data_IF_663745798280
#
_entry.id   IF_663745798280
#
_cell.length_a   1.000
_cell.length_b   1.000
_cell.length_c   1.000
_cell.angle_alpha   90.00
_cell.angle_beta   90.00
_cell.angle_gamma   90.00
#
_symmetry.space_group_name_H-M   'P 1'
#
loop_
_entity.id
_entity.type
_entity.pdbx_description
1 polymer ?
#
# COMPACT_ATOMS: atom_id res chain seq x y z
N UNK A 1 27.90 -22.48 -34.29
CA UNK A 1 27.06 -23.09 -33.66
C UNK A 1 27.35 -21.68 -32.26
N UNK A 2 27.82 -20.38 -32.45
CA UNK A 2 27.37 -19.60 -31.14
C UNK A 2 26.37 -18.78 -31.33
N UNK A 3 25.51 -18.57 -33.08
CA UNK A 3 23.81 -17.87 -32.62
C UNK A 3 23.14 -18.41 -32.12
N UNK A 4 23.17 -20.05 -31.74
CA UNK A 4 22.06 -20.20 -31.51
C UNK A 4 22.21 -19.99 -29.68
N UNK A 5 23.67 -20.02 -29.22
CA UNK A 5 23.82 -20.06 -27.95
C UNK A 5 23.27 -18.84 -27.47
N UNK A 6 23.56 -18.13 -28.29
CA UNK A 6 23.03 -16.25 -27.74
C UNK A 6 21.53 -15.98 -27.92
N UNK A 7 21.06 -16.84 -28.93
CA UNK A 7 19.49 -16.55 -28.90
C UNK A 7 18.68 -17.19 -27.38
N UNK A 8 19.61 -18.01 -27.29
CA UNK A 8 19.02 -19.00 -26.22
C UNK A 8 19.30 -17.92 -24.76
N UNK A 9 20.56 -17.15 -24.72
CA UNK A 9 20.70 -16.64 -23.36
C UNK A 9 19.39 -15.36 -23.64
N UNK A 10 19.48 -14.87 -24.62
CA UNK A 10 18.54 -13.63 -24.72
C UNK A 10 16.80 -13.89 -24.49
N UNK A 11 16.63 -15.76 -24.86
CA UNK A 11 15.79 -15.31 -24.43
C UNK A 11 15.38 -16.19 -22.63
N UNK A 12 16.18 -16.65 -22.31
CA UNK A 12 16.52 -16.84 -20.57
C UNK A 12 16.44 -15.65 -20.06
N UNK A 13 17.14 -14.57 -20.18
CA UNK A 13 16.97 -13.02 -19.62
C UNK A 13 15.89 -12.50 -20.14
N UNK A 14 15.21 -12.89 -20.87
CA UNK A 14 13.88 -12.19 -21.02
C UNK A 14 12.57 -12.58 -20.12
N UNK A 15 12.77 -13.62 -19.89
CA UNK A 15 11.84 -14.09 -19.05
C UNK A 15 12.20 -14.36 -17.42
N UNK A 16 13.32 -13.92 -17.18
CA UNK A 16 13.63 -13.83 -15.97
C UNK A 16 13.42 -12.19 -15.30
N UNK A 17 12.99 -10.87 -16.22
CA UNK A 17 12.37 -9.98 -15.83
C UNK A 17 11.44 -9.69 -14.93
N UNK A 18 10.36 -10.60 -15.03
CA UNK A 18 9.57 -10.25 -14.17
C UNK A 18 9.49 -10.53 -12.51
N UNK A 19 10.67 -11.67 -12.03
CA UNK A 19 11.39 -11.80 -11.31
C UNK A 19 12.03 -10.54 -9.95
N UNK A 20 11.83 -9.10 -10.91
CA UNK A 20 12.24 -8.25 -10.29
C UNK A 20 11.10 -7.24 -10.23
N UNK A 21 10.31 -7.81 -9.55
CA UNK A 21 9.33 -7.41 -8.84
C UNK A 21 9.31 -6.59 -7.66
N UNK A 22 9.65 -5.11 -7.61
CA UNK A 22 10.02 -4.86 -5.93
C UNK A 22 8.78 -4.80 -5.23
N UNK A 23 8.84 -6.41 -4.13
CA UNK A 23 7.86 -6.35 -3.07
C UNK A 23 8.45 -5.25 -2.05
N UNK A 24 7.65 -4.65 -1.35
CA UNK A 24 7.59 -3.13 -0.79
C UNK A 24 8.49 -3.30 0.80
N UNK A 25 9.63 -3.41 0.24
CA UNK A 25 10.41 -3.54 1.47
C UNK A 25 10.38 -2.48 2.39
N UNK A 26 9.61 -2.99 3.64
CA UNK A 26 9.20 -2.09 5.31
C UNK A 26 10.77 -2.64 5.53
N UNK A 27 11.41 -1.44 6.61
CA UNK A 27 10.72 -0.36 6.57
C UNK A 27 10.81 0.70 5.55
N UNK A 28 9.89 1.46 5.07
CA UNK A 28 9.48 2.22 4.04
C UNK A 28 9.35 3.90 4.63
N UNK A 29 10.10 4.78 3.70
CA UNK A 29 10.19 6.15 4.19
C UNK A 29 9.58 6.81 2.86
N UNK A 30 8.54 7.80 3.25
CA UNK A 30 7.84 8.09 2.05
C UNK A 30 7.57 9.95 2.62
N UNK A 31 7.60 10.57 1.64
CA UNK A 31 7.58 12.10 1.80
C UNK A 31 6.10 12.65 1.32
N UNK A 32 5.36 13.23 2.04
CA UNK A 32 4.22 13.25 1.86
C UNK A 32 3.75 14.75 0.93
N UNK A 33 3.24 15.25 0.70
CA UNK A 33 2.95 16.38 -0.30
C UNK A 33 3.15 17.47 0.72
N UNK A 34 3.15 17.87 1.87
CA UNK A 34 3.71 18.81 2.52
C UNK A 34 4.99 18.32 3.04
N UNK A 35 6.24 18.03 2.64
CA UNK A 35 7.37 17.56 2.64
C UNK A 35 7.55 16.83 3.66
N UNK A 36 6.86 16.10 4.56
CA UNK A 36 7.05 15.05 5.60
C UNK A 36 7.41 14.03 5.33
N UNK A 37 8.46 13.63 6.49
CA UNK A 37 9.06 12.34 5.87
C UNK A 37 8.08 11.41 7.19
N UNK A 38 7.73 10.47 6.29
CA UNK A 38 6.76 9.40 7.51
C UNK A 38 7.24 7.53 6.92
N UNK A 39 8.11 7.10 8.57
CA UNK A 39 8.63 5.96 7.94
C UNK A 39 6.80 4.94 8.63
N UNK A 40 7.16 4.21 7.27
CA UNK A 40 5.71 3.20 6.99
C UNK A 40 7.22 1.63 7.88
N UNK A 41 6.98 1.02 9.31
CA UNK A 41 7.59 -0.09 9.67
C UNK A 41 6.75 -1.16 9.26
N UNK A 42 5.87 -1.24 8.98
CA UNK A 42 5.10 -2.54 7.97
C UNK A 42 3.49 -2.34 7.25
N UNK A 43 3.08 -2.94 6.37
CA UNK A 43 2.47 -2.78 5.11
C UNK A 43 0.79 -2.47 5.98
N UNK A 44 0.06 -1.39 5.83
CA UNK A 44 -0.72 -0.57 6.34
C UNK A 44 -1.59 -1.26 6.19
N UNK A 45 -2.62 -1.90 7.25
CA UNK A 45 -3.27 -2.98 7.05
C UNK A 45 -5.06 -1.73 7.30
N UNK A 46 -4.55 -0.75 7.79
CA UNK A 46 -6.16 0.27 8.29
C UNK A 46 -5.59 1.31 8.12
N UNK A 47 -6.46 2.11 6.47
CA UNK A 47 -6.24 3.45 6.25
C UNK A 47 -7.31 3.94 6.68
N UNK A 48 -7.01 5.18 7.30
CA UNK A 48 -8.45 6.02 7.62
C UNK A 48 -8.92 7.40 6.48
N UNK A 49 -9.31 7.69 6.02
CA UNK A 49 -9.36 8.79 4.35
C UNK A 49 -10.71 9.94 5.41
N UNK A 50 -9.78 10.85 5.17
CA UNK A 50 -10.39 12.28 5.63
C UNK A 50 -11.60 12.61 4.84
N UNK A 51 -11.55 12.38 3.55
CA UNK A 51 -13.02 12.71 2.49
C UNK A 51 -12.41 11.35 1.85
N UNK A 52 -13.81 11.15 1.29
CA UNK A 52 -15.02 10.01 0.68
C UNK A 52 -14.24 10.08 -1.11
N UNK A 53 -13.72 11.47 -1.51
CA UNK A 53 -12.71 11.55 -2.35
C UNK A 53 -11.73 10.41 -2.82
N UNK A 54 -10.91 9.96 -2.13
CA UNK A 54 -9.63 9.63 -2.10
C UNK A 54 -10.10 8.19 -1.83
N UNK A 55 -11.25 7.73 -1.61
CA UNK A 55 -11.97 6.12 -2.17
C UNK A 55 -12.03 6.12 -3.78
N UNK A 56 -12.18 6.92 -4.37
CA UNK A 56 -11.65 6.71 -5.90
C UNK A 56 -10.50 6.13 -5.89
N UNK A 57 -9.64 6.79 -6.07
CA UNK A 57 -8.12 6.47 -5.82
C UNK A 57 -7.92 4.59 -5.60
N UNK A 58 -8.25 4.64 -4.24
CA UNK A 58 -8.50 3.26 -3.73
C UNK A 58 -8.75 1.89 -4.44
N UNK A 59 -9.82 2.47 -5.09
CA UNK A 59 -10.73 1.58 -6.35
C UNK A 59 -10.25 1.52 -7.24
N UNK A 60 -9.14 2.41 -7.47
CA UNK A 60 -8.16 2.14 -8.73
C UNK A 60 -6.78 0.95 -8.63
N UNK A 61 -6.62 1.21 -7.12
CA UNK A 61 -5.59 0.35 -6.59
C UNK A 61 -6.11 -0.68 -5.74
N UNK A 62 -7.26 -1.28 -5.40
CA UNK A 62 -7.97 -2.41 -4.76
C UNK A 62 -8.62 -2.21 -5.72
N UNK A 63 -9.09 -3.06 -6.81
CA UNK A 63 -10.28 -3.07 -7.68
C UNK A 63 -11.29 -3.83 -7.52
N UNK A 64 -10.37 -4.88 -7.17
CA UNK A 64 -11.59 -6.37 -6.56
C UNK A 64 -12.65 -6.19 -5.38
N UNK A 65 -11.69 -4.97 -3.95
CA UNK A 65 -12.58 -4.55 -2.56
C UNK A 65 -11.85 -3.74 -2.29
N UNK A 66 -12.55 -2.17 -2.64
CA UNK A 66 -11.35 -1.03 -2.18
C UNK A 66 -11.68 -0.97 -0.87
N UNK A 67 -12.54 -1.73 -0.06
CA UNK A 67 -13.11 -1.63 1.30
C UNK A 67 -12.48 -2.69 2.03
N UNK A 68 -11.60 -3.35 1.39
CA UNK A 68 -11.16 -4.30 2.66
C UNK A 68 -10.19 -3.88 3.63
N UNK A 69 -9.29 -2.82 3.33
CA UNK A 69 -8.35 -2.23 4.23
C UNK A 69 -8.94 -0.80 4.91
N UNK A 70 -10.15 -0.78 5.16
CA UNK A 70 -10.94 0.95 5.11
C UNK A 70 -11.36 0.66 6.86
N UNK A 71 -11.02 1.60 7.46
CA UNK A 71 -12.05 1.65 8.85
C UNK A 71 -12.70 3.01 9.02
N UNK A 72 -14.15 2.87 8.90
CA UNK A 72 -14.77 4.52 9.31
C UNK A 72 -14.82 5.01 10.56
N UNK A 73 -13.81 5.63 10.67
CA UNK A 73 -13.42 6.74 11.84
C UNK A 73 -14.57 7.19 13.00
N UNK A 74 -15.92 7.22 12.26
CA UNK A 74 -17.23 8.11 12.60
C UNK A 74 -17.51 7.08 13.50
N UNK A 75 -17.06 5.37 13.97
CA UNK A 75 -17.11 4.81 15.40
C UNK A 75 -16.94 5.29 16.11
N UNK A 76 -15.53 5.55 16.22
CA UNK A 76 -14.46 5.91 17.12
C UNK A 76 -14.61 7.36 17.95
N UNK A 77 -15.20 8.20 17.46
CA UNK A 77 -15.26 9.69 18.50
C UNK A 77 -16.22 9.22 19.26
N UNK A 78 -17.27 8.53 19.50
CA UNK A 78 -18.13 8.17 20.66
C UNK A 78 -17.26 7.39 21.57
N UNK A 79 -16.80 6.65 21.81
CA UNK A 79 -15.91 6.23 23.06
C UNK A 79 -14.53 6.65 23.61
N UNK A 80 -14.36 7.71 23.22
CA UNK A 80 -13.04 8.50 23.75
C UNK A 80 -13.73 10.03 24.07
N UNK A 81 -14.79 10.11 24.47
CA UNK A 81 -15.59 10.87 25.31
C UNK A 81 -16.52 10.71 26.10
N UNK A 82 -16.09 9.75 27.03
CA UNK A 82 -16.81 9.72 28.47
C UNK A 82 -15.56 9.42 29.80
N UNK A 83 -15.33 10.33 30.39
CA UNK A 83 -14.79 10.55 31.27
C UNK A 83 -14.68 8.77 32.59
N UNK A 84 -14.21 8.75 32.81
CA UNK A 84 -14.19 7.39 33.72
C UNK A 84 -15.02 8.32 35.16
N UNK A 85 -16.12 7.87 35.39
CA UNK A 85 -16.81 8.22 37.22
C UNK A 85 -17.56 9.38 37.01
N UNK A 86 -19.37 9.22 36.57
CA UNK A 86 -19.68 9.87 38.02
C UNK A 86 -21.02 8.61 37.84
N UNK A 87 -21.73 8.57 38.90
CA UNK A 87 -22.99 6.99 39.17
C UNK A 87 -23.62 7.77 38.61
#
# INVERSE_FOLDING_TARGET
MARKSVRSLLLTALLATPLLSYATQYPLTVTDLDGRQVTLAKEPQRIILQDGRDIMTLALLDRDNPFKRWWHGIIWRKSRMLPPGRC
#
